data_IF_377022730653
#
_entry.id   IF_377022730653
#
_cell.length_a   1.000
_cell.length_b   1.000
_cell.length_c   1.000
_cell.angle_alpha   90.00
_cell.angle_beta   90.00
_cell.angle_gamma   90.00
#
_symmetry.space_group_name_H-M   'P 1'
#
loop_
_entity.id
_entity.type
_entity.pdbx_description
1 polymer ?
#
# COMPACT_ATOMS: atom_id res chain seq x y z
N UNK A 1 18.49 -72.33 -17.69
CA UNK A 1 17.60 -71.41 -18.55
C UNK A 1 17.22 -70.40 -17.32
N UNK A 2 17.36 -69.19 -17.16
CA UNK A 2 17.15 -68.02 -15.61
C UNK A 2 16.47 -67.22 -16.06
N UNK A 3 15.14 -67.22 -15.86
CA UNK A 3 13.95 -65.51 -15.95
C UNK A 3 14.73 -64.63 -15.04
N UNK A 4 15.06 -63.97 -15.15
CA UNK A 4 15.38 -62.58 -14.52
C UNK A 4 14.44 -61.85 -15.10
N UNK A 5 12.86 -62.15 -14.73
CA UNK A 5 12.17 -60.71 -15.03
C UNK A 5 12.29 -59.29 -14.27
N UNK A 6 12.48 -58.21 -15.19
CA UNK A 6 12.69 -57.16 -14.74
C UNK A 6 11.78 -56.36 -13.76
N UNK A 7 12.04 -56.13 -12.60
CA UNK A 7 10.39 -55.86 -11.79
C UNK A 7 11.18 -54.16 -11.32
N UNK A 8 11.67 -52.93 -12.20
CA UNK A 8 12.25 -51.94 -12.17
C UNK A 8 11.37 -50.58 -13.19
N UNK A 9 10.37 -50.76 -13.30
CA UNK A 9 9.94 -49.65 -14.29
C UNK A 9 8.68 -48.98 -13.61
N UNK A 10 8.31 -48.92 -11.79
CA UNK A 10 7.06 -48.48 -11.55
C UNK A 10 7.74 -47.23 -10.21
N UNK A 11 8.85 -47.48 -9.75
CA UNK A 11 9.27 -46.35 -8.90
C UNK A 11 9.48 -44.90 -9.61
N UNK A 12 9.58 -44.91 -10.82
CA UNK A 12 9.87 -43.20 -11.59
C UNK A 12 9.25 -42.23 -11.88
N UNK A 13 7.41 -43.14 -11.81
CA UNK A 13 6.16 -41.99 -12.15
C UNK A 13 6.33 -41.30 -10.82
N UNK A 14 6.58 -41.39 -9.61
CA UNK A 14 6.23 -40.98 -8.95
C UNK A 14 7.11 -39.91 -8.38
N UNK A 15 8.22 -39.52 -8.81
CA UNK A 15 8.98 -38.35 -8.71
C UNK A 15 9.08 -37.37 -9.75
N UNK A 16 7.57 -37.42 -10.00
CA UNK A 16 7.28 -35.96 -11.17
C UNK A 16 6.11 -35.51 -10.68
N UNK A 17 5.97 -35.85 -10.00
CA UNK A 17 5.17 -34.64 -8.84
C UNK A 17 5.97 -33.38 -8.96
N UNK A 18 6.75 -32.90 -9.45
CA UNK A 18 7.18 -31.86 -9.25
C UNK A 18 6.55 -31.03 -8.22
N UNK A 19 6.83 -30.60 -6.65
CA UNK A 19 6.64 -29.59 -6.05
C UNK A 19 6.73 -28.51 -6.95
N UNK A 20 5.26 -28.18 -7.24
CA UNK A 20 5.02 -26.55 -7.94
C UNK A 20 5.39 -25.64 -6.67
N UNK A 21 6.46 -25.34 -6.63
CA UNK A 21 7.38 -24.36 -5.68
C UNK A 21 6.44 -23.52 -6.32
N UNK A 22 5.76 -22.47 -5.48
CA UNK A 22 4.87 -21.52 -5.87
C UNK A 22 5.55 -20.31 -6.14
N UNK A 23 5.72 -19.61 -7.33
CA UNK A 23 7.03 -18.44 -7.41
C UNK A 23 6.21 -17.43 -6.27
N UNK A 24 7.72 -16.67 -5.51
CA UNK A 24 7.35 -15.91 -4.79
C UNK A 24 6.72 -14.59 -5.48
N UNK A 25 5.94 -14.18 -4.48
CA UNK A 25 5.31 -12.33 -5.16
C UNK A 25 6.06 -11.61 -5.06
N UNK A 26 5.66 -10.67 -5.73
CA UNK A 26 6.19 -9.39 -6.13
C UNK A 26 5.90 -8.42 -4.80
N UNK A 27 6.74 -7.75 -4.09
CA UNK A 27 6.40 -6.80 -2.93
C UNK A 27 6.88 -5.60 -4.40
N UNK A 28 5.47 -5.08 -4.00
CA UNK A 28 5.48 -3.67 -4.60
C UNK A 28 5.91 -2.55 -3.68
N UNK A 29 6.30 -1.63 -2.93
CA UNK A 29 6.37 -0.85 -2.15
C UNK A 29 6.27 0.37 -3.35
N UNK A 30 4.83 1.81 -2.56
CA UNK A 30 4.83 3.05 -3.20
C UNK A 30 4.92 4.14 -2.25
N UNK A 31 5.91 5.13 -1.81
CA UNK A 31 5.67 6.19 -1.69
C UNK A 31 5.01 7.00 -2.12
N UNK A 32 3.72 8.28 -1.34
CA UNK A 32 3.27 8.89 -2.81
C UNK A 32 2.76 10.12 -1.71
N UNK A 33 2.20 10.84 -2.11
CA UNK A 33 1.16 12.77 -1.23
C UNK A 33 0.01 12.63 -2.20
N UNK A 34 -0.76 12.86 -0.76
CA UNK A 34 -2.22 12.87 -1.19
C UNK A 34 -2.50 13.71 -2.44
N UNK A 35 -2.16 15.20 -2.39
CA UNK A 35 -2.00 16.33 -2.96
C UNK A 35 -1.22 16.40 -4.78
N UNK A 36 -0.35 15.63 -4.53
CA UNK A 36 0.59 15.62 -5.69
C UNK A 36 0.19 15.18 -6.87
N UNK A 37 -0.45 15.63 -8.13
CA UNK A 37 -1.03 15.55 -9.34
C UNK A 37 -0.27 13.83 -10.13
N UNK A 38 1.14 13.80 -10.12
CA UNK A 38 1.66 12.85 -10.14
C UNK A 38 1.36 11.42 -9.45
N UNK A 39 1.30 11.81 -8.54
CA UNK A 39 0.97 10.71 -7.27
C UNK A 39 -0.43 10.37 -7.47
N UNK A 40 -1.29 11.02 -7.66
CA UNK A 40 -2.66 10.92 -8.12
C UNK A 40 -3.23 10.04 -9.16
N UNK A 41 -2.19 10.91 -10.52
CA UNK A 41 -2.47 9.96 -11.22
C UNK A 41 -1.80 8.44 -11.66
N UNK A 42 -1.06 8.64 -11.07
CA UNK A 42 -0.06 6.82 -10.62
C UNK A 42 -1.06 6.42 -9.74
N UNK A 43 -1.69 6.49 -8.78
CA UNK A 43 -2.54 5.77 -8.25
C UNK A 43 -3.79 5.05 -8.99
N UNK A 44 -4.59 6.54 -9.45
CA UNK A 44 -5.80 6.53 -10.18
C UNK A 44 -5.34 5.02 -11.41
N UNK A 45 -4.71 5.89 -12.46
CA UNK A 45 -4.31 4.99 -13.90
C UNK A 45 -3.07 4.09 -13.79
N UNK A 46 -2.62 3.73 -12.85
CA UNK A 46 -1.71 2.77 -12.92
C UNK A 46 -1.58 1.60 -11.55
N UNK A 47 -1.23 2.07 -10.72
CA UNK A 47 -1.08 1.21 -9.73
C UNK A 47 -3.11 0.28 -9.31
N UNK A 48 -3.92 1.34 -9.05
CA UNK A 48 -5.18 0.42 -8.88
C UNK A 48 -5.48 -0.84 -10.12
N UNK A 49 -5.59 -0.49 -11.14
CA UNK A 49 -5.50 -1.01 -12.54
C UNK A 49 -4.97 -2.47 -12.04
N UNK A 50 -3.26 -2.42 -11.81
CA UNK A 50 -2.50 -3.32 -12.22
C UNK A 50 -2.46 -4.23 -10.60
N UNK A 51 -2.84 -3.40 -9.84
CA UNK A 51 -3.16 -4.04 -8.33
C UNK A 51 -4.44 -5.45 -8.67
N UNK A 52 -5.90 -4.55 -9.45
CA UNK A 52 -6.64 -5.47 -9.52
C UNK A 52 -6.56 -6.42 -10.48
N UNK A 53 -5.73 -6.48 -11.50
CA UNK A 53 -5.39 -7.50 -12.04
C UNK A 53 -4.24 -8.71 -11.69
N UNK A 54 -3.31 -7.97 -10.86
CA UNK A 54 -1.98 -9.01 -9.58
C UNK A 54 -2.16 -9.04 -8.67
N UNK A 55 -3.48 -8.60 -7.70
CA UNK A 55 -3.05 -8.82 -6.65
C UNK A 55 -3.00 -10.15 -5.59
N UNK A 56 -3.10 -11.11 -6.80
CA UNK A 56 -3.12 -12.45 -6.16
C UNK A 56 -1.66 -13.14 -5.95
N UNK A 57 -1.10 -12.47 -7.14
CA UNK A 57 0.68 -12.56 -7.09
C UNK A 57 1.83 -11.54 -6.55
N UNK A 58 1.30 -9.94 -5.85
CA UNK A 58 1.70 -9.44 -5.63
C UNK A 58 1.58 -8.93 -3.62
N UNK A 59 2.53 -8.51 -3.78
CA UNK A 59 2.51 -7.43 -2.13
C UNK A 59 2.51 -6.46 -1.73
N UNK A 60 1.40 -5.76 -1.72
CA UNK A 60 1.57 -3.88 -1.81
C UNK A 60 1.53 -3.78 -0.52
N UNK A 61 2.28 -2.85 -0.64
CA UNK A 61 2.95 -1.82 0.77
C UNK A 61 2.63 -0.51 0.04
N UNK A 62 2.27 0.36 0.18
CA UNK A 62 1.65 1.78 -0.08
C UNK A 62 1.37 2.70 1.24
N UNK A 63 2.33 4.06 0.71
CA UNK A 63 2.49 4.77 2.14
C UNK A 63 2.09 5.99 2.08
N UNK A 64 1.40 6.52 1.78
CA UNK A 64 0.90 8.21 1.89
C UNK A 64 1.82 9.23 2.99
N UNK A 65 3.25 9.79 2.48
CA UNK A 65 3.78 10.75 2.89
C UNK A 65 5.01 11.42 2.15
N UNK A 66 5.74 10.82 1.69
CA UNK A 66 5.91 11.76 0.32
C UNK A 66 7.04 12.32 1.00
N UNK A 67 7.17 13.78 0.52
CA UNK A 67 7.91 14.81 0.72
C UNK A 67 7.43 16.19 2.02
N UNK A 68 6.68 14.97 2.97
CA UNK A 68 6.10 15.95 3.93
C UNK A 68 7.27 16.27 5.21
N UNK A 69 7.46 16.88 6.13
CA UNK A 69 7.67 16.86 7.38
C UNK A 69 7.43 17.09 8.67
N UNK A 70 7.40 15.97 9.76
CA UNK A 70 7.04 16.05 10.97
C UNK A 70 7.65 16.44 11.83
N UNK A 71 7.13 16.93 12.88
CA UNK A 71 7.89 17.60 14.18
C UNK A 71 7.31 17.08 15.49
N UNK A 72 7.63 16.79 16.62
CA UNK A 72 7.57 16.19 17.78
C UNK A 72 5.82 17.14 18.49
N UNK A 73 5.00 17.40 18.89
CA UNK A 73 4.11 18.08 19.47
C UNK A 73 3.27 17.80 20.54
N UNK A 74 3.86 18.04 22.00
CA UNK A 74 2.81 16.81 22.74
C UNK A 74 3.09 15.60 22.73
N UNK A 75 2.01 15.05 22.75
CA UNK A 75 1.61 13.66 22.50
C UNK A 75 1.69 13.39 21.34
N UNK A 76 1.97 13.78 20.69
CA UNK A 76 1.63 13.41 19.16
C UNK A 76 2.75 14.09 18.17
N UNK A 77 2.47 14.87 17.15
CA UNK A 77 3.19 15.54 15.89
C UNK A 77 2.38 16.09 14.83
N UNK A 78 3.22 17.51 14.27
CA UNK A 78 2.79 17.85 13.33
C UNK A 78 2.81 17.77 12.39
N UNK A 79 2.44 18.22 10.77
CA UNK A 79 3.05 18.03 9.54
C UNK A 79 3.13 19.48 8.70
N UNK A 80 4.18 19.29 8.20
CA UNK A 80 4.43 20.29 6.79
C UNK A 80 4.64 19.76 5.50
N UNK A 81 3.75 19.90 4.92
CA UNK A 81 3.45 19.42 3.23
C UNK A 81 3.68 20.02 2.26
N UNK A 82 3.68 19.48 1.32
CA UNK A 82 4.36 20.46 -0.19
C UNK A 82 3.43 21.71 -0.46
N UNK A 83 2.02 20.77 -0.58
CA UNK A 83 0.77 21.10 -0.97
C UNK A 83 -0.07 21.84 0.41
N UNK A 84 0.50 22.14 1.03
CA UNK A 84 -0.69 22.75 2.73
C UNK A 84 -0.77 21.88 3.11
N UNK A 85 -2.22 21.91 4.13
CA UNK A 85 -2.25 21.39 5.25
C UNK A 85 -3.33 20.37 4.60
N UNK A 86 -3.99 20.61 3.69
CA UNK A 86 -4.92 19.48 3.00
C UNK A 86 -4.44 18.18 2.62
N UNK A 87 -3.07 18.24 1.70
CA UNK A 87 -1.94 17.39 1.68
C UNK A 87 -2.02 16.35 2.96
N UNK A 88 -1.54 17.44 4.28
CA UNK A 88 -1.20 16.35 5.32
C UNK A 88 -2.48 15.78 5.82
N UNK A 89 -3.60 16.15 5.87
CA UNK A 89 -4.81 15.71 6.33
C UNK A 89 -5.25 14.40 5.28
N UNK A 90 -5.21 14.29 4.34
CA UNK A 90 -5.05 13.55 3.05
C UNK A 90 -4.30 12.25 3.43
N UNK A 91 -2.92 12.64 3.15
CA UNK A 91 -1.90 11.98 3.74
C UNK A 91 -2.09 10.89 4.79
N UNK A 92 -2.85 11.69 6.80
CA UNK A 92 -2.97 10.78 7.92
C UNK A 92 -4.27 10.04 7.48
N UNK A 93 -5.56 10.71 6.78
CA UNK A 93 -6.75 10.21 6.51
C UNK A 93 -6.13 8.75 5.74
N UNK A 94 -5.39 8.61 4.56
CA UNK A 94 -4.92 7.54 3.64
C UNK A 94 -4.69 6.47 4.88
N UNK A 95 -3.68 7.45 5.91
CA UNK A 95 -2.73 6.42 6.89
C UNK A 95 -3.89 5.42 7.64
N UNK A 96 -4.40 6.04 8.06
CA UNK A 96 -5.86 5.39 8.99
C UNK A 96 -6.81 4.51 8.13
N UNK A 97 -7.23 5.01 6.82
CA UNK A 97 -7.50 3.89 6.28
C UNK A 97 -7.32 2.79 6.00
N UNK A 98 -6.17 2.59 5.92
CA UNK A 98 -4.85 1.69 5.50
C UNK A 98 -4.92 1.05 6.59
N UNK A 99 -4.83 1.21 8.23
CA UNK A 99 -4.91 0.93 9.14
C UNK A 99 -6.30 -0.04 9.38
N UNK A 100 -7.05 0.40 9.17
CA UNK A 100 -8.69 0.27 10.05
C UNK A 100 -9.42 -0.76 8.53
N UNK A 101 -9.23 -1.18 7.35
CA UNK A 101 -9.39 -1.57 6.77
C UNK A 101 -8.72 -2.59 5.48
N UNK A 102 -9.46 -3.99 5.16
CA UNK A 102 -8.75 -4.34 4.22
C UNK A 102 -8.07 -3.74 3.11
N UNK A 103 -6.91 -4.73 2.64
CA UNK A 103 -6.58 -4.26 1.37
C UNK A 103 -7.14 -3.88 0.33
N UNK A 104 -8.29 -4.61 0.12
CA UNK A 104 -9.20 -4.37 -0.93
C UNK A 104 -9.92 -3.11 -0.97
N UNK A 105 -10.67 -2.68 0.60
CA UNK A 105 -11.52 -1.47 0.77
C UNK A 105 -10.46 -0.64 0.48
N UNK A 106 -9.20 -0.35 1.08
CA UNK A 106 -8.04 0.26 1.56
C UNK A 106 -7.64 1.06 -0.11
N UNK A 107 -7.47 -0.12 -0.83
CA UNK A 107 -7.23 -0.12 -2.56
C UNK A 107 -8.19 0.82 -3.34
N UNK A 108 -9.36 0.42 -3.11
CA UNK A 108 -10.88 0.72 -3.47
C UNK A 108 -11.05 2.22 -3.05
N UNK A 109 -10.69 2.95 -1.66
CA UNK A 109 -11.19 3.66 -1.12
C UNK A 109 -9.68 5.02 -1.80
N UNK A 110 -8.18 4.11 -1.21
CA UNK A 110 -7.69 5.66 -2.23
C UNK A 110 -7.40 5.50 -3.62
N UNK A 111 -8.11 4.67 -4.77
CA UNK A 111 -8.15 5.24 -5.63
C UNK A 111 -9.53 6.18 -5.91
N UNK A 112 -10.77 6.24 -4.92
CA UNK A 112 -11.52 6.86 -5.52
C UNK A 112 -11.27 8.38 -4.63
N UNK A 113 -10.26 8.49 -3.38
CA UNK A 113 -9.63 10.14 -2.84
C UNK A 113 -8.81 10.50 -3.98
N UNK A 114 -8.22 9.68 -4.73
CA UNK A 114 -6.81 10.17 -5.31
C UNK A 114 -7.43 10.78 -6.55
N UNK A 115 -8.77 10.20 -7.07
CA UNK A 115 -9.23 11.15 -8.16
C UNK A 115 -9.82 12.36 -7.51
N UNK A 116 -9.72 12.58 -7.01
CA UNK A 116 -10.51 13.81 -6.31
C UNK A 116 -9.42 15.05 -5.91
N UNK A 117 -9.06 15.80 -5.99
CA UNK A 117 -8.31 17.20 -6.14
C UNK A 117 -9.05 17.80 -5.00
N UNK A 118 -9.18 17.37 -3.97
CA UNK A 118 -10.04 17.73 -2.96
C UNK A 118 -9.54 17.06 -1.44
N UNK A 119 -8.19 17.19 -0.55
CA UNK A 119 -7.84 17.01 0.41
C UNK A 119 -8.62 15.85 1.03
N UNK A 120 -9.28 16.10 2.05
CA UNK A 120 -10.14 15.12 3.10
C UNK A 120 -11.65 14.92 2.33
N UNK A 121 -12.01 16.05 1.74
CA UNK A 121 -13.44 16.12 1.09
C UNK A 121 -14.23 15.25 0.57
N UNK A 122 -13.20 14.40 0.18
CA UNK A 122 -13.85 13.10 -0.80
C UNK A 122 -13.92 12.19 0.04
N UNK A 123 -13.26 12.02 1.05
CA UNK A 123 -13.44 10.84 2.20
C UNK A 123 -14.34 10.13 2.72
N UNK A 124 -16.06 10.67 3.02
CA UNK A 124 -17.21 10.11 4.05
C UNK A 124 -18.13 8.83 2.29
N UNK A 125 -17.68 10.01 1.25
CA UNK A 125 -18.10 9.35 0.28
C UNK A 125 -17.35 8.49 -0.56
N UNK A 126 -16.21 8.14 -0.35
CA UNK A 126 -15.05 7.02 -1.02
C UNK A 126 -15.50 6.21 -0.06
N UNK A 127 -15.65 6.44 1.24
CA UNK A 127 -16.06 5.37 2.06
C UNK A 127 -16.76 4.38 1.86
N UNK A 128 -17.78 5.42 1.27
CA UNK A 128 -19.01 4.38 0.59
C UNK A 128 -18.84 3.20 -0.34
N UNK A 129 -18.42 3.99 -1.16
CA UNK A 129 -17.54 3.38 -2.85
C UNK A 129 -16.82 2.13 -2.15
N UNK A 130 -16.32 1.96 -1.17
CA UNK A 130 -15.49 0.96 -0.83
C UNK A 130 -15.32 -0.03 0.28
N UNK A 131 -16.73 0.27 1.06
CA UNK A 131 -17.01 -0.23 2.22
C UNK A 131 -16.09 0.25 3.20
N UNK A 132 -15.58 0.99 3.18
CA UNK A 132 -14.76 1.43 4.25
C UNK A 132 -15.56 1.74 5.33
N UNK A 133 -14.94 1.13 7.24
CA UNK A 133 -15.79 1.97 8.28
C UNK A 133 -14.86 3.75 8.17
N UNK A 134 -15.92 3.97 7.86
CA UNK A 134 -15.40 5.84 7.82
C UNK A 134 -15.16 6.73 8.93
N UNK A 135 -15.89 5.76 9.84
CA UNK A 135 -16.46 6.41 11.32
C UNK A 135 -14.83 6.27 12.38
N UNK A 136 -14.50 4.60 12.26
CA UNK A 136 -13.24 4.38 12.48
C UNK A 136 -11.93 5.12 11.56
N UNK A 137 -11.97 5.63 10.48
CA UNK A 137 -11.25 6.50 9.57
C UNK A 137 -11.05 7.74 10.11
N UNK A 138 -12.23 8.43 10.36
CA UNK A 138 -12.22 9.37 10.46
C UNK A 138 -11.65 9.90 12.60
N UNK A 139 -12.51 8.77 13.46
CA UNK A 139 -11.80 8.88 14.60
C UNK A 139 -10.18 8.81 14.64
N UNK A 140 -9.42 7.60 13.67
CA UNK A 140 -7.84 8.02 13.86
C UNK A 140 -7.75 9.40 13.29
N UNK A 141 -7.91 10.07 12.34
CA UNK A 141 -7.52 11.11 11.78
C UNK A 141 -7.34 11.83 12.42
N UNK A 142 -8.66 12.31 13.44
CA UNK A 142 -8.85 13.20 14.41
C UNK A 142 -7.64 13.48 15.48
N UNK A 143 -7.08 12.24 15.78
CA UNK A 143 -6.62 11.55 16.63
C UNK A 143 -5.08 11.47 16.96
N UNK A 144 -4.52 11.13 18.01
CA UNK A 144 -3.08 11.59 18.58
C UNK A 144 -2.48 10.00 17.58
N UNK A 145 -2.76 8.79 17.48
CA UNK A 145 -3.17 7.79 17.16
C UNK A 145 -2.91 7.78 15.42
N UNK A 146 -3.81 9.01 14.64
CA UNK A 146 -3.37 8.93 13.44
C UNK A 146 -1.85 9.45 12.95
N UNK A 147 -1.71 10.45 13.76
CA UNK A 147 -0.22 11.36 14.35
C UNK A 147 1.00 10.40 14.38
N UNK A 148 0.81 9.86 15.04
CA UNK A 148 1.55 8.66 15.14
C UNK A 148 1.55 7.36 14.30
N UNK A 149 0.73 7.06 13.38
CA UNK A 149 0.58 6.19 12.20
C UNK A 149 1.66 7.03 11.27
N UNK A 150 1.21 8.19 11.15
CA UNK A 150 1.77 9.46 9.55
C UNK A 150 2.91 9.65 9.87
N UNK A 151 3.40 9.83 11.24
CA UNK A 151 4.92 9.36 11.83
C UNK A 151 5.89 7.94 11.46
N UNK A 152 5.38 6.85 11.61
CA UNK A 152 5.95 5.51 11.04
C UNK A 152 5.77 5.59 9.88
N UNK A 153 4.83 6.21 8.92
CA UNK A 153 5.26 5.77 7.55
C UNK A 153 6.53 7.28 7.27
N UNK A 154 6.62 8.12 7.45
CA UNK A 154 8.44 9.36 7.72
C UNK A 154 9.53 8.51 8.18
N UNK A 155 9.16 7.20 9.47
CA UNK A 155 10.17 6.97 10.11
C UNK A 155 10.58 5.81 8.95
N UNK A 156 9.88 4.63 8.24
CA UNK A 156 9.64 3.97 7.75
C UNK A 156 10.28 4.42 6.15
N UNK A 157 10.12 5.66 5.55
CA UNK A 157 10.54 6.57 4.71
C UNK A 157 11.78 7.02 4.76
N UNK A 158 12.11 7.57 5.56
CA UNK A 158 13.27 7.71 5.99
C UNK A 158 14.74 6.69 5.92
N UNK A 159 13.66 5.45 6.07
CA UNK A 159 15.28 4.40 5.82
C UNK A 159 15.74 3.95 4.45
N UNK A 160 14.13 4.58 3.65
CA UNK A 160 14.97 4.28 2.22
C UNK A 160 16.51 4.93 1.76
N UNK A 161 17.08 3.90 0.67
CA UNK A 161 18.15 3.87 0.26
C UNK A 161 18.44 3.74 -1.28
N UNK A 162 18.41 4.24 -2.13
CA UNK A 162 18.93 6.08 -1.97
C UNK A 162 17.76 6.66 -1.08
N UNK A 163 17.76 7.71 -0.56
CA UNK A 163 16.44 8.24 -0.32
C UNK A 163 15.67 9.23 -1.15
N UNK A 164 14.08 9.57 -0.86
CA UNK A 164 13.49 9.56 -2.16
C UNK A 164 13.67 11.16 -2.22
N UNK A 165 13.65 11.49 -3.80
CA UNK A 165 14.08 12.57 -4.28
C UNK A 165 12.63 13.39 -4.97
N UNK A 166 11.55 12.27 -5.38
CA UNK A 166 10.34 12.74 -5.94
C UNK A 166 9.42 11.75 -5.82
N UNK A 167 8.16 12.12 -6.29
CA UNK A 167 7.27 11.03 -5.83
C UNK A 167 5.87 11.31 -7.26
N UNK A 168 5.42 9.57 -7.33
CA UNK A 168 5.72 8.95 -6.33
C UNK A 168 6.78 8.19 -6.73
N UNK A 169 7.19 7.73 -5.42
CA UNK A 169 8.24 6.73 -5.76
C UNK A 169 8.05 5.36 -5.36
N UNK A 170 8.73 4.31 -6.65
CA UNK A 170 8.03 3.15 -6.42
C UNK A 170 9.46 2.47 -6.04
N UNK A 171 9.59 1.42 -5.91
CA UNK A 171 10.35 -0.12 -5.11
C UNK A 171 9.68 -1.23 -5.50
N UNK A 172 10.33 -2.35 -6.18
CA UNK A 172 9.92 -3.36 -6.87
C UNK A 172 10.81 -4.84 -6.13
N UNK A 173 10.66 -5.46 -5.46
CA UNK A 173 11.41 -6.67 -4.42
C UNK A 173 12.42 -5.95 -3.22
N UNK A 174 12.69 -4.83 -3.08
CA UNK A 174 13.40 -4.34 -2.14
C UNK A 174 12.90 -4.64 -0.43
#
# INVERSE_FOLDING_TARGET
>A
MKAHTTLTALATVLAWLSLAESAKPVTVSVYYESLCPDSQRFVVTQLYPVWQDLKEIMLLDVNSYGKSKDTPAGDGYTFECQNGPDECEGNIMLTCAKKYSSEEQYMSFANCTMAELVGTAAGARCAEVSGVNYTRVYDCFNSVEGQQLQHEVGVKQAQLNPPLIFVPWILINE
#
